data_IF_186990312187
#
_entry.id   IF_186990312187
#
_cell.length_a   1.000
_cell.length_b   1.000
_cell.length_c   1.000
_cell.angle_alpha   90.00
_cell.angle_beta   90.00
_cell.angle_gamma   90.00
#
_symmetry.space_group_name_H-M   'P 1'
#
loop_
_entity.id
_entity.type
_entity.pdbx_description
1 polymer ?
#
# COMPACT_ATOMS: atom_id res chain seq x y z
N UNK A 1 7.84 -11.66 -6.48
CA UNK A 1 9.11 -10.83 -6.46
C UNK A 1 8.47 -9.54 -6.67
N UNK A 2 9.40 -8.67 -5.46
CA UNK A 2 9.31 -7.16 -5.46
C UNK A 2 10.05 -6.52 -6.63
N UNK A 3 9.99 -5.66 -6.69
CA UNK A 3 10.62 -5.09 -8.16
C UNK A 3 11.79 -3.93 -7.19
N UNK A 4 12.37 -2.91 -8.01
CA UNK A 4 13.69 -3.14 -7.45
C UNK A 4 13.43 -1.71 -6.28
N UNK A 5 12.63 -0.53 -6.96
CA UNK A 5 11.96 0.93 -5.76
C UNK A 5 11.97 0.33 -4.63
N UNK A 6 10.56 -0.82 -4.83
CA UNK A 6 10.19 -1.29 -3.45
C UNK A 6 11.49 -2.49 -2.68
N UNK A 7 12.22 -3.11 -3.13
CA UNK A 7 12.87 -3.68 -2.61
C UNK A 7 13.88 -2.46 -1.51
N UNK A 8 14.26 -0.95 -2.39
CA UNK A 8 15.37 0.16 -1.72
C UNK A 8 13.89 0.90 -1.07
N UNK A 9 12.95 0.68 -1.50
CA UNK A 9 12.56 1.48 -0.28
C UNK A 9 11.81 0.55 1.24
N UNK A 10 11.60 -0.86 0.82
CA UNK A 10 11.59 -1.38 2.21
C UNK A 10 11.99 -2.14 2.89
N UNK A 11 13.91 -1.89 2.44
CA UNK A 11 15.07 -2.47 2.62
C UNK A 11 14.85 -4.10 2.60
N UNK A 12 14.19 -4.48 1.95
CA UNK A 12 14.54 -6.29 1.37
C UNK A 12 15.42 -6.75 0.83
N UNK A 13 15.85 -7.68 1.41
CA UNK A 13 16.63 -8.78 0.49
C UNK A 13 15.83 -9.36 -0.40
N UNK A 14 16.93 -10.46 -1.60
CA UNK A 14 16.15 -11.62 -2.35
C UNK A 14 15.31 -12.41 -2.31
N UNK A 15 15.27 -12.82 -1.01
CA UNK A 15 13.78 -13.72 -0.77
C UNK A 15 12.46 -12.92 -0.28
N UNK A 16 12.84 -11.87 0.68
CA UNK A 16 12.03 -11.39 0.86
C UNK A 16 10.64 -11.18 -0.29
N UNK A 17 9.31 -11.35 0.03
CA UNK A 17 7.92 -11.37 -0.99
C UNK A 17 7.29 -9.90 -0.41
N UNK A 18 6.56 -9.16 -1.43
CA UNK A 18 5.31 -8.16 -1.00
C UNK A 18 4.21 -8.64 -1.58
N UNK A 19 3.17 -8.16 -0.29
CA UNK A 19 1.75 -8.33 -0.85
C UNK A 19 1.44 -6.23 -1.09
N UNK A 20 1.15 -6.74 -2.71
CA UNK A 20 0.21 -5.36 -3.36
C UNK A 20 -1.51 -5.26 -3.32
N UNK A 21 -1.72 -3.97 -2.95
CA UNK A 21 -2.96 -3.53 -3.01
C UNK A 21 -3.18 -2.22 -3.68
N UNK A 22 -3.86 -2.43 -4.44
CA UNK A 22 -4.48 -1.52 -5.42
C UNK A 22 -6.17 -1.52 -5.34
N UNK A 23 -6.18 -0.18 -5.43
CA UNK A 23 -7.54 0.20 -4.24
C UNK A 23 -8.66 1.63 -5.23
N UNK A 24 -9.51 1.47 -5.21
CA UNK A 24 -10.31 3.18 -5.41
C UNK A 24 -10.68 3.27 -4.31
N UNK A 25 -10.45 4.39 -3.87
CA UNK A 25 -10.90 4.80 -2.57
C UNK A 25 -11.89 6.08 -2.55
N UNK A 26 -13.32 5.61 -1.70
CA UNK A 26 -14.37 7.20 -2.51
C UNK A 26 -14.37 7.43 -0.65
N UNK A 27 -15.23 8.70 -1.01
CA UNK A 27 -15.97 9.54 0.27
C UNK A 27 -16.85 9.79 -0.14
N UNK A 28 -18.08 9.87 0.67
CA UNK A 28 -19.38 10.13 0.11
C UNK A 28 -19.59 9.54 -1.58
N UNK A 29 -19.73 8.07 -1.59
CA UNK A 29 -20.51 7.51 -2.72
C UNK A 29 -19.07 7.79 -4.20
N UNK A 30 -18.32 9.16 -3.85
CA UNK A 30 -17.34 9.60 -4.79
C UNK A 30 -16.31 9.09 -5.28
N UNK A 31 -15.35 8.69 -5.79
CA UNK A 31 -14.17 7.92 -6.52
C UNK A 31 -13.29 9.43 -5.78
N UNK A 32 -12.16 9.42 -5.05
CA UNK A 32 -11.17 10.34 -4.58
C UNK A 32 -9.81 10.10 -4.75
N UNK A 33 -9.23 9.06 -4.93
CA UNK A 33 -8.33 8.23 -4.89
C UNK A 33 -7.50 6.79 -5.74
N UNK A 34 -6.70 6.61 -6.14
CA UNK A 34 -6.47 5.57 -6.76
C UNK A 34 -5.19 5.05 -5.38
N UNK A 35 -5.53 4.19 -4.88
CA UNK A 35 -4.34 3.60 -3.41
C UNK A 35 -3.51 2.47 -4.15
N UNK A 36 -2.08 2.85 -3.99
CA UNK A 36 -1.24 1.61 -4.06
C UNK A 36 -0.40 1.43 -3.26
N UNK A 37 -0.45 0.64 -2.43
CA UNK A 37 0.40 0.14 -1.26
C UNK A 37 1.16 -1.33 -1.49
N UNK A 38 2.31 -1.42 -1.40
CA UNK A 38 3.31 -2.35 -1.43
C UNK A 38 3.41 -2.29 -0.10
N UNK A 39 3.75 -4.01 0.49
CA UNK A 39 3.54 -4.23 2.27
C UNK A 39 4.81 -5.36 2.07
N UNK A 40 5.91 -5.54 2.52
CA UNK A 40 6.74 -6.57 2.94
C UNK A 40 5.78 -7.90 3.66
N UNK A 41 5.42 -9.43 3.15
CA UNK A 41 4.48 -10.39 3.50
C UNK A 41 4.42 -10.59 4.91
N UNK A 42 5.58 -10.46 5.23
CA UNK A 42 5.54 -10.73 6.58
C UNK A 42 4.61 -10.12 7.73
N UNK A 43 3.82 -8.94 7.15
CA UNK A 43 3.67 -8.02 7.96
C UNK A 43 1.68 -8.28 7.60
N UNK A 44 1.67 -9.25 6.29
CA UNK A 44 0.20 -9.43 5.50
C UNK A 44 0.15 -10.89 5.97
N UNK A 45 -0.49 -11.55 7.04
CA UNK A 45 -0.79 -12.87 6.96
C UNK A 45 -1.72 -13.46 5.86
N UNK A 46 -3.03 -12.80 6.16
CA UNK A 46 -4.30 -12.66 4.78
C UNK A 46 -4.61 -11.57 4.09
N UNK A 47 -3.97 -11.42 3.40
CA UNK A 47 -4.75 -10.13 2.37
C UNK A 47 -6.18 -10.06 2.41
N UNK A 48 -6.98 -11.21 2.51
CA UNK A 48 -8.12 -10.86 2.47
C UNK A 48 -8.58 -10.40 3.54
N UNK A 49 -8.82 -10.35 4.78
CA UNK A 49 -8.88 -9.94 6.12
C UNK A 49 -8.83 -8.63 6.09
N UNK A 50 -8.56 -7.63 5.47
CA UNK A 50 -8.51 -6.14 4.97
C UNK A 50 -9.99 -5.52 5.46
N UNK A 51 -10.90 -4.98 5.69
CA UNK A 51 -12.13 -4.56 5.78
C UNK A 51 -11.69 -3.21 5.85
N UNK A 52 -11.32 -2.25 5.01
CA UNK A 52 -11.16 -0.60 4.68
C UNK A 52 -9.81 0.12 5.03
N UNK A 53 -9.40 -0.25 6.38
CA UNK A 53 -8.33 0.06 6.63
C UNK A 53 -7.04 -0.62 6.93
N UNK A 54 -6.10 -0.48 6.16
CA UNK A 54 -5.15 -0.86 5.98
C UNK A 54 -4.38 -0.57 7.28
N UNK A 55 -4.55 0.55 8.00
CA UNK A 55 -3.70 0.68 9.30
C UNK A 55 -4.01 0.05 10.18
N UNK A 56 -5.62 0.07 10.58
CA UNK A 56 -6.37 -0.70 11.57
C UNK A 56 -5.93 -2.36 11.18
N UNK A 57 -5.53 -2.94 10.19
CA UNK A 57 -4.96 -4.48 9.63
C UNK A 57 -3.40 -4.82 10.29
N UNK A 58 -2.91 -3.88 10.41
CA UNK A 58 -1.15 -3.54 10.73
C UNK A 58 -1.51 -3.34 12.43
N UNK A 59 -2.55 -2.16 12.74
CA UNK A 59 -2.26 -2.48 14.00
C UNK A 59 -3.35 -3.33 14.93
N UNK A 60 -3.63 -4.13 14.37
CA UNK A 60 -4.37 -5.76 15.01
C UNK A 60 -3.20 -6.43 15.42
N UNK A 61 -2.14 -6.11 14.47
CA UNK A 61 -0.72 -7.34 14.60
C UNK A 61 0.29 -6.70 15.00
N UNK A 62 0.32 -5.53 16.51
CA UNK A 62 1.21 -4.62 16.73
C UNK A 62 2.32 -3.91 15.46
N UNK A 63 1.93 -3.76 14.83
CA UNK A 63 2.90 -3.14 12.97
C UNK A 63 2.53 -1.94 13.06
N UNK A 64 1.51 -1.27 13.83
CA UNK A 64 1.44 -0.36 13.27
C UNK A 64 2.03 1.03 12.26
N UNK A 65 2.34 1.78 11.58
CA UNK A 65 3.13 2.49 11.21
C UNK A 65 3.23 3.41 11.77
N UNK A 66 3.86 4.41 11.95
CA UNK A 66 4.10 5.73 13.55
C UNK A 66 4.60 6.97 12.48
N UNK A 67 5.15 6.35 11.40
CA UNK A 67 6.14 7.36 11.16
C UNK A 67 6.00 7.22 9.28
N UNK A 68 6.21 8.14 8.69
CA UNK A 68 6.15 7.82 7.06
C UNK A 68 7.35 9.37 6.55
N UNK A 69 7.34 9.02 5.46
CA UNK A 69 8.07 10.27 4.46
C UNK A 69 6.61 10.42 3.79
N UNK A 70 6.67 11.34 2.89
CA UNK A 70 5.09 12.00 1.76
C UNK A 70 6.16 12.63 1.24
N UNK A 71 5.86 12.33 -0.39
CA UNK A 71 6.53 12.97 -1.31
C UNK A 71 5.13 13.67 -2.62
N UNK A 72 5.06 14.78 -2.22
CA UNK A 72 4.13 15.09 -3.08
C UNK A 72 4.41 15.54 -4.51
N UNK A 73 3.40 15.69 -5.37
CA UNK A 73 3.90 15.99 -7.09
C UNK A 73 2.45 16.15 -7.62
N UNK A 74 2.42 17.13 -8.58
CA UNK A 74 1.16 17.62 -9.07
C UNK A 74 1.53 16.53 -10.91
N UNK A 75 0.79 15.62 -11.22
CA UNK A 75 0.65 15.20 -12.23
C UNK A 75 -0.47 15.28 -13.09
N UNK A 76 -0.88 14.89 -14.42
CA UNK A 76 -1.89 14.84 -15.40
C UNK A 76 -2.00 13.26 -15.29
N UNK A 77 -3.08 12.97 -15.12
CA UNK A 77 -3.98 11.69 -15.01
C UNK A 77 -3.79 11.41 -16.84
N UNK A 78 -3.36 9.72 -16.80
CA UNK A 78 -3.80 9.40 -18.34
C UNK A 78 -4.90 8.44 -18.56
N UNK A 79 -5.25 8.51 -19.54
CA UNK A 79 -6.85 7.29 -20.16
C UNK A 79 -6.53 5.99 -19.15
N UNK A 80 -5.71 5.41 -18.83
CA UNK A 80 -5.77 4.07 -17.61
C UNK A 80 -6.06 4.58 -16.04
N UNK A 81 -5.74 5.57 -15.87
CA UNK A 81 -6.16 5.53 -14.48
C UNK A 81 -7.73 6.44 -14.44
N UNK A 82 -7.83 7.55 -15.78
CA UNK A 82 -9.18 8.09 -15.33
C UNK A 82 -10.44 7.61 -15.27
#
# INVERSE_FOLDING_TARGET
>A
MPHEDERNALQLSSEQEVVRFYRLRYADGNPMALEMATIPSRYIVNPFAMEGSLYALLEKQGCRPVRAFQRLRAISIDEQYA
#
